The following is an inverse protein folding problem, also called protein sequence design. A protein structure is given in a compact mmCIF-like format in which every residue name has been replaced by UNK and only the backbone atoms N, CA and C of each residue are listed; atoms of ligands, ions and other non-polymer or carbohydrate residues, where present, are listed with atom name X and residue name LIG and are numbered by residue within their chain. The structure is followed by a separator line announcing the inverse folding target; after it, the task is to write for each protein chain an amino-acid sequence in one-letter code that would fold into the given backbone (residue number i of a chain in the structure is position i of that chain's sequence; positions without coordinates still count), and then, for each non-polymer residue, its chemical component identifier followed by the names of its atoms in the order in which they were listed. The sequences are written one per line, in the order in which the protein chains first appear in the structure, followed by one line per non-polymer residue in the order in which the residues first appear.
data_IF_088978988566
#
_entry.id   IF_088978988566
#
_cell.length_a   1.000
_cell.length_b   1.000
_cell.length_c   1.000
_cell.angle_alpha   90.00
_cell.angle_beta   90.00
_cell.angle_gamma   90.00
#
_symmetry.space_group_name_H-M   'P 1'
#
loop_
_entity.id
_entity.type
_entity.pdbx_description
1 polymer ?
#
# COMPACT_ATOMS: atom_id res chain seq x y z
N UNK A 1 21.22 6.99 -8.50
CA UNK A 1 19.63 6.11 -9.26
C UNK A 1 18.40 7.43 -8.97
N UNK A 2 17.65 7.81 -10.15
CA UNK A 2 17.07 8.41 -10.25
C UNK A 2 15.79 8.24 -9.49
N UNK A 3 14.61 8.68 -8.79
CA UNK A 3 13.30 8.30 -8.53
C UNK A 3 12.50 7.99 -9.38
N UNK A 4 12.39 8.93 -10.37
CA UNK A 4 11.52 8.45 -11.68
C UNK A 4 11.81 7.27 -12.46
N UNK A 5 13.44 7.06 -12.47
CA UNK A 5 13.83 5.77 -13.35
C UNK A 5 13.66 4.24 -12.13
N UNK A 6 13.40 4.64 -11.00
CA UNK A 6 12.81 3.86 -9.85
C UNK A 6 11.57 3.52 -10.13
N UNK A 7 10.92 4.76 -10.30
CA UNK A 7 8.88 4.23 -10.28
C UNK A 7 9.07 4.21 -11.47
N UNK A 8 9.16 4.44 -13.22
CA UNK A 8 9.13 3.45 -14.07
C UNK A 8 9.54 2.01 -14.10
N UNK A 9 10.52 1.80 -13.24
CA UNK A 9 10.99 0.36 -13.66
C UNK A 9 9.74 -0.45 -12.77
N UNK A 10 9.54 0.14 -11.22
CA UNK A 10 8.00 -0.63 -10.70
C UNK A 10 6.84 -0.53 -11.27
N UNK A 11 6.33 0.80 -11.81
CA UNK A 11 5.30 0.90 -12.96
C UNK A 11 5.68 -0.05 -13.76
N UNK A 12 6.73 -0.46 -14.61
CA UNK A 12 6.76 -1.30 -15.67
C UNK A 12 6.59 -2.88 -15.24
N UNK A 13 6.70 -3.13 -13.98
CA UNK A 13 7.04 -4.32 -13.48
C UNK A 13 5.40 -4.72 -13.04
N UNK A 14 4.88 -3.30 -12.45
CA UNK A 14 3.23 -3.43 -12.17
C UNK A 14 2.17 -3.49 -13.40
N UNK A 15 2.79 -3.12 -14.18
CA UNK A 15 1.87 -3.07 -15.41
C UNK A 15 1.93 -4.38 -16.09
N UNK A 16 3.09 -5.28 -16.32
CA UNK A 16 3.56 -6.17 -16.79
C UNK A 16 2.45 -7.35 -15.60
N UNK A 17 2.10 -7.08 -14.35
CA UNK A 17 1.47 -7.92 -13.13
C UNK A 17 -0.03 -7.87 -13.74
N UNK A 18 -0.47 -6.97 -13.78
CA UNK A 18 -1.94 -6.34 -14.74
C UNK A 18 -2.34 -7.65 -15.68
N UNK A 19 -1.74 -7.67 -16.33
CA UNK A 19 -2.12 -8.83 -17.46
C UNK A 19 -2.40 -9.94 -16.62
N UNK A 20 -1.68 -10.68 -15.53
CA UNK A 20 -2.23 -11.71 -14.34
C UNK A 20 -3.38 -11.32 -13.68
N UNK A 21 -3.78 -10.11 -13.76
CA UNK A 21 -4.94 -10.26 -12.25
C UNK A 21 -6.00 -9.90 -13.01
N UNK A 22 -7.04 -10.27 -11.89
CA UNK A 22 -8.48 -9.64 -12.91
C UNK A 22 -8.73 -8.33 -11.94
N UNK A 23 -8.54 -7.38 -12.67
CA UNK A 23 -8.46 -6.04 -13.06
C UNK A 23 -9.75 -5.15 -12.26
N UNK A 24 -10.64 -6.33 -12.31
CA UNK A 24 -12.37 -5.73 -11.66
C UNK A 24 -12.38 -6.01 -9.97
N UNK A 25 -11.24 -7.29 -9.54
CA UNK A 25 -11.56 -7.14 -8.24
C UNK A 25 -10.56 -6.79 -7.37
N UNK A 26 -10.83 -6.91 -6.14
CA UNK A 26 -9.40 -6.77 -5.06
C UNK A 26 -8.50 -7.92 -5.43
N UNK A 27 -7.10 -7.14 -5.90
CA UNK A 27 -6.58 -5.94 -4.87
C UNK A 27 -5.97 -4.96 -6.75
N UNK A 28 -6.88 -4.68 -7.45
CA UNK A 28 -6.84 -4.03 -8.83
C UNK A 28 -6.93 -2.28 -7.84
N UNK A 29 -7.57 -2.23 -7.02
CA UNK A 29 -7.52 -0.44 -6.69
C UNK A 29 -6.23 -0.34 -6.19
N UNK A 30 -5.84 -0.65 -5.29
CA UNK A 30 -4.28 -0.86 -5.23
C UNK A 30 -3.07 -0.84 -6.29
N UNK A 31 -3.64 -1.34 -6.99
CA UNK A 31 -2.41 -1.78 -7.98
C UNK A 31 -2.81 -0.39 -8.88
N UNK A 32 -3.81 0.07 -8.77
CA UNK A 32 -4.20 1.34 -9.69
C UNK A 32 -3.43 2.52 -8.98
N UNK A 33 -3.40 2.40 -7.71
CA UNK A 33 -2.68 3.48 -6.84
C UNK A 33 -1.19 3.51 -7.66
N UNK A 34 -0.81 2.52 -7.38
CA UNK A 34 0.86 2.29 -6.94
C UNK A 34 1.47 2.65 -8.64
N UNK A 35 0.38 2.74 -9.27
CA UNK A 35 0.85 3.05 -10.75
C UNK A 35 0.41 4.49 -11.25
N UNK A 36 -0.55 5.66 -10.15
CA UNK A 36 -0.48 6.75 -9.88
C UNK A 36 -2.00 6.99 -10.94
N UNK A 37 -2.71 5.67 -11.12
CA UNK A 37 -4.07 6.23 -11.69
C UNK A 37 -5.22 6.28 -11.13
N UNK A 38 -5.22 6.13 -9.42
CA UNK A 38 -5.96 5.94 -8.44
C UNK A 38 -4.98 7.05 -7.28
N UNK A 39 -6.31 7.48 -6.76
CA UNK A 39 -5.61 8.49 -5.03
C UNK A 39 -5.76 7.34 -4.07
N UNK A 40 -4.90 7.56 -3.17
CA UNK A 40 -4.69 6.93 -1.84
C UNK A 40 -6.43 7.08 -1.23
N UNK A 41 -6.71 7.93 -1.17
CA UNK A 41 -8.49 8.29 -0.93
C UNK A 41 -9.30 7.71 -1.72
N UNK A 42 -9.51 7.40 -3.09
CA UNK A 42 -10.42 7.28 -3.92
C UNK A 42 -9.77 5.58 -4.07
N UNK A 43 -8.91 4.86 -3.04
CA UNK A 43 -8.48 3.15 -3.27
C UNK A 43 -9.17 3.04 -2.20
N UNK A 44 -8.98 4.13 -0.76
CA UNK A 44 -9.84 3.76 0.67
C UNK A 44 -11.18 3.46 0.17
N UNK A 45 -12.04 4.02 -0.70
CA UNK A 45 -13.45 4.16 -0.55
C UNK A 45 -13.34 2.80 -1.64
N UNK A 46 -13.02 2.36 -2.56
CA UNK A 46 -12.85 1.76 -3.15
C UNK A 46 -12.75 -0.05 -2.24
N UNK A 47 -11.88 0.38 -1.20
CA UNK A 47 -11.45 -0.57 0.03
C UNK A 47 -13.02 -1.00 0.97
N UNK A 48 -14.17 -0.47 0.53
CA UNK A 48 -15.31 -0.76 1.05
C UNK A 48 -15.98 -1.87 0.53
N UNK A 49 -16.53 -3.10 1.65
CA UNK A 49 -16.84 -4.48 1.49
C UNK A 49 -18.27 -5.03 2.61
N UNK A 50 -18.99 -5.16 2.08
CA UNK A 50 -19.90 -6.00 2.70
C UNK A 50 -19.85 -6.99 3.73
N UNK A 51 -18.89 -7.63 3.20
CA UNK A 51 -18.03 -8.32 4.36
C UNK A 51 -16.86 -7.64 5.40
N UNK A 52 -17.11 -7.36 6.29
CA UNK A 52 -16.36 -6.62 7.00
C UNK A 52 -14.82 -7.06 7.60
N UNK A 53 -14.47 -8.31 7.64
CA UNK A 53 -13.15 -8.66 7.72
C UNK A 53 -12.67 -8.71 6.02
N UNK A 54 -13.33 -8.45 4.93
CA UNK A 54 -12.74 -8.15 3.64
C UNK A 54 -12.32 -6.62 3.64
N UNK A 55 -13.42 -5.78 4.60
CA UNK A 55 -12.77 -4.35 4.75
C UNK A 55 -11.81 -4.20 5.00
N UNK A 56 -11.55 -4.18 6.40
CA UNK A 56 -10.75 -4.33 6.95
C UNK A 56 -9.43 -4.74 6.62
N UNK A 57 -9.51 -5.98 6.01
CA UNK A 57 -8.03 -6.22 5.15
C UNK A 57 -7.75 -5.28 4.28
N UNK A 58 -8.38 -4.74 3.15
CA UNK A 58 -8.74 -4.50 2.26
C UNK A 58 -7.83 -2.68 2.76
N UNK A 59 -8.71 -2.30 3.70
CA UNK A 59 -7.98 -0.71 4.00
C UNK A 59 -6.69 -0.72 4.47
N UNK A 60 -6.23 -1.77 5.23
CA UNK A 60 -5.09 -2.22 5.85
C UNK A 60 -3.86 -1.83 5.20
N UNK A 61 -4.83 -2.65 3.88
CA UNK A 61 -3.78 -2.55 2.64
C UNK A 61 -3.32 -1.41 2.08
N UNK A 62 -4.09 -0.70 1.61
CA UNK A 62 -4.58 0.85 1.20
C UNK A 62 -3.55 1.53 2.36
N UNK A 63 -3.64 1.74 3.67
CA UNK A 63 -2.81 2.29 4.58
C UNK A 63 -1.70 2.05 4.13
N UNK A 64 -0.79 0.42 4.28
CA UNK A 64 0.36 0.43 3.82
C UNK A 64 1.08 0.82 2.51
N UNK A 65 0.30 0.49 1.77
CA UNK A 65 1.00 0.64 0.40
C UNK A 65 1.06 2.54 0.02
N UNK A 66 0.35 2.99 1.02
CA UNK A 66 0.02 4.79 0.81
C UNK A 66 1.32 5.03 1.89
N UNK A 67 1.60 4.28 2.91
CA UNK A 67 2.94 4.67 3.29
C UNK A 67 4.21 4.11 2.62
N UNK A 68 4.02 3.16 1.82
CA UNK A 68 5.10 2.67 0.85
C UNK A 68 5.29 3.94 -0.41
N UNK A 69 4.51 4.27 -0.93
CA UNK A 69 3.70 5.74 -1.54
C UNK A 69 4.72 6.87 -1.27
N UNK A 70 4.51 6.75 0.08
CA UNK A 70 4.93 8.35 1.01
C UNK A 70 5.87 8.51 1.26
N UNK A 71 6.75 7.05 1.49
CA UNK A 71 8.33 6.12 1.67
C UNK A 71 9.01 6.78 0.37
N UNK A 72 8.85 6.28 -0.99
CA UNK A 72 9.51 6.81 -2.00
C UNK A 72 9.79 8.23 -2.43
N UNK A 73 8.25 8.93 -1.66
CA UNK A 73 8.42 10.66 -2.07
C UNK A 73 9.06 11.35 -1.02
N UNK A 74 9.99 10.88 -0.10
CA UNK A 74 10.43 10.78 1.23
C UNK A 74 9.93 11.92 1.67
N UNK A 75 8.16 11.64 1.90
CA UNK A 75 7.44 12.04 3.06
C UNK A 75 7.46 10.81 4.24
N UNK A 76 8.35 11.03 4.86
CA UNK A 76 8.98 10.34 6.08
C UNK A 76 7.89 10.35 7.49
N UNK A 77 7.38 11.29 7.67
CA UNK A 77 6.13 11.82 8.92
C UNK A 77 5.02 11.08 8.37
N UNK A 78 5.06 11.10 6.74
CA UNK A 78 3.49 10.77 6.95
C UNK A 78 3.02 9.28 6.80
N UNK A 79 4.35 8.81 6.04
CA UNK A 79 4.99 7.43 6.38
C UNK A 79 4.75 6.18 7.25
N UNK A 80 5.34 7.25 8.16
CA UNK A 80 5.57 6.44 9.94
C UNK A 80 4.01 6.78 10.20
N UNK A 81 3.44 7.79 10.12
CA UNK A 81 1.70 7.44 10.64
C UNK A 81 0.97 6.32 9.77
N UNK A 82 1.15 6.05 8.38
CA UNK A 82 0.85 5.17 7.96
C UNK A 82 0.84 3.95 8.45
N UNK A 83 2.26 3.88 8.64
CA UNK A 83 2.73 1.93 8.91
C UNK A 83 2.56 1.64 10.38
N UNK A 84 2.19 2.75 11.28
CA UNK A 84 1.38 2.69 12.35
C UNK A 84 -0.05 2.41 12.23
N UNK A 85 -0.34 2.95 11.51
CA UNK A 85 -1.52 2.48 10.97
C UNK A 85 -2.40 0.94 10.94
N UNK A 86 -1.25 0.69 9.78
CA UNK A 86 -1.41 -0.45 9.34
C UNK A 86 -0.67 -1.56 10.70
N UNK A 87 0.14 -1.56 10.84
CA UNK A 87 0.56 -2.34 12.12
C UNK A 87 -0.74 -2.42 13.16
N UNK A 88 -0.97 -1.52 13.51
CA UNK A 88 -2.59 -1.41 14.31
C UNK A 88 -3.73 -2.31 14.04
N UNK A 89 -3.83 -2.16 12.73
CA UNK A 89 -5.48 -2.37 12.08
C UNK A 89 -5.29 -3.71 11.09
N UNK A 90 -4.15 -4.22 10.64
CA UNK A 90 -4.21 -5.21 9.35
C UNK A 90 -4.14 -6.37 10.17
N UNK A 91 -4.68 -7.22 9.87
CA UNK A 91 -4.74 -8.56 10.46
C UNK A 91 -3.50 -9.23 10.36
N UNK A 92 -3.12 -10.26 11.41
CA UNK A 92 -1.46 -10.83 11.93
C UNK A 92 -1.00 -11.89 10.50
N UNK A 93 -1.92 -12.20 10.23
CA UNK A 93 -1.80 -12.87 9.19
C UNK A 93 -1.86 -12.56 7.61
N UNK A 94 -1.62 -11.24 7.45
CA UNK A 94 -1.16 -10.18 5.91
C UNK A 94 -0.08 -10.16 6.07
N UNK A 95 0.45 -9.95 4.98
CA UNK A 95 2.16 -9.63 4.70
C UNK A 95 2.34 -8.32 5.39
N UNK A 96 1.51 -6.93 5.10
CA UNK A 96 1.41 -6.16 5.75
C UNK A 96 1.82 -5.62 7.21
N UNK A 97 1.14 -6.48 7.70
CA UNK A 97 0.95 -6.38 9.38
C UNK A 97 2.77 -6.49 9.49
N UNK A 98 3.53 -7.65 9.15
CA UNK A 98 4.80 -7.80 9.44
C UNK A 98 5.82 -6.98 8.63
N UNK A 99 5.14 -6.22 7.18
CA UNK A 99 6.08 -5.30 6.33
C UNK A 99 6.15 -3.61 7.28
N UNK A 100 4.89 -3.77 7.49
CA UNK A 100 4.40 -2.71 8.42
C UNK A 100 5.77 -2.26 9.63
N UNK A 101 5.71 -3.35 10.82
CA UNK A 101 6.56 -3.38 11.50
C UNK A 101 8.01 -3.61 11.01
N UNK A 102 8.49 -4.03 9.94
CA UNK A 102 9.56 -3.53 9.43
C UNK A 102 9.90 -2.30 8.91
N UNK A 103 8.91 -2.09 7.90
CA UNK A 103 9.48 -0.42 7.69
C UNK A 103 9.47 0.45 8.90
N UNK A 104 8.73 0.29 10.00
CA UNK A 104 8.90 1.11 11.18
C UNK A 104 10.28 1.54 11.56
N UNK A 105 10.69 -0.03 12.11
CA UNK A 105 12.41 -0.54 12.03
C UNK A 105 13.26 0.35 11.34
N UNK A 106 13.24 0.11 9.57
CA UNK A 106 13.69 0.94 9.11
C UNK A 106 14.09 2.13 9.12
N UNK A 107 12.82 2.70 9.91
CA UNK A 107 12.76 4.60 10.19
C UNK A 107 13.38 5.00 11.51
N UNK A 108 13.71 4.28 12.20
CA UNK A 108 14.42 4.60 13.18
C UNK A 108 13.90 4.30 14.46
N UNK A 109 12.14 3.63 13.87
CA UNK A 109 11.34 3.40 14.92
C UNK A 109 11.31 2.29 15.61
N UNK A 110 11.02 1.61 17.02
CA UNK A 110 10.26 0.74 17.41
C UNK A 110 9.07 0.44 17.25
N UNK A 111 8.46 -0.62 16.64
CA UNK A 111 7.20 -0.47 16.21
C UNK A 111 6.12 -0.84 17.53
#
# INVERSE_FOLDING_TARGET
MDLAQRHDGLAGSLRGAESKLDMTKWPAPVVRMLLGDLTPEATLVAADDPDPAKKTGQACEVNFFTAELNRLQKHDDEALRLYRVALRDCPRTFVEYRAAGAALRALGVSP
#
